data_IF_115343979147
#
_entry.id   IF_115343979147
#
_cell.length_a   1.000
_cell.length_b   1.000
_cell.length_c   1.000
_cell.angle_alpha   90.00
_cell.angle_beta   90.00
_cell.angle_gamma   90.00
#
_symmetry.space_group_name_H-M   'P 1'
#
loop_
_entity.id
_entity.type
_entity.pdbx_description
1 polymer ?
#
# COMPACT_ATOMS: atom_id res chain seq x y z
N UNK A 1 9.61 -0.60 7.34
CA UNK A 1 8.75 -1.84 6.72
C UNK A 1 8.45 -2.94 7.62
N UNK A 2 7.16 -3.28 8.25
CA UNK A 2 6.69 -4.28 8.74
C UNK A 2 6.22 -5.54 8.13
N UNK A 3 5.63 -4.82 6.61
CA UNK A 3 4.64 -5.71 5.82
C UNK A 3 4.15 -5.45 4.68
N UNK A 4 4.17 -5.38 3.80
CA UNK A 4 3.55 -5.98 2.18
C UNK A 4 2.67 -6.71 1.75
N UNK A 5 1.82 -6.26 0.73
CA UNK A 5 1.30 -7.53 -0.31
C UNK A 5 0.46 -6.79 -1.71
N UNK A 6 0.54 -7.15 -2.53
CA UNK A 6 -0.13 -7.04 -3.69
C UNK A 6 -1.59 -6.77 -3.75
N UNK A 7 -2.51 -5.98 -4.28
CA UNK A 7 -3.96 -5.77 -4.42
C UNK A 7 -4.13 -5.65 -6.08
N UNK A 8 -5.60 -5.84 -6.20
CA UNK A 8 -6.10 -4.84 -6.89
C UNK A 8 -5.76 -3.51 -7.51
N UNK A 9 -6.35 -2.56 -8.31
CA UNK A 9 -5.71 -1.47 -8.54
C UNK A 9 -7.16 -0.82 -7.95
N UNK A 10 -8.46 -1.59 -8.19
CA UNK A 10 -10.03 -1.06 -7.40
C UNK A 10 -10.08 -1.34 -6.19
N UNK A 11 -8.97 -2.31 -5.34
CA UNK A 11 -8.89 -2.53 -3.85
C UNK A 11 -9.00 -1.21 -3.28
N UNK A 12 -9.97 -0.63 -2.65
CA UNK A 12 -10.24 0.44 -1.69
C UNK A 12 -9.65 0.08 -0.35
N UNK A 13 -10.04 -1.31 0.43
CA UNK A 13 -10.28 -1.62 1.15
C UNK A 13 -8.82 -1.10 2.51
N UNK A 14 -7.66 -0.98 1.50
CA UNK A 14 -6.64 -0.29 1.92
C UNK A 14 -6.76 1.24 2.94
N UNK A 15 -8.29 1.75 2.14
CA UNK A 15 -7.87 2.87 2.32
C UNK A 15 -9.21 3.42 3.58
N UNK A 16 -8.38 3.21 4.77
CA UNK A 16 -8.97 3.83 5.92
C UNK A 16 -8.32 4.24 7.28
N UNK A 17 -8.58 4.66 7.97
CA UNK A 17 -8.22 5.16 9.32
C UNK A 17 -7.11 4.04 10.12
N UNK A 18 -5.83 4.22 10.19
CA UNK A 18 -5.07 3.58 11.21
C UNK A 18 -5.20 3.70 12.21
N UNK A 19 -6.45 4.87 12.66
CA UNK A 19 -6.03 5.12 14.35
C UNK A 19 -6.73 4.22 14.97
N UNK A 20 -6.36 4.23 16.63
CA UNK A 20 -5.35 4.74 17.51
C UNK A 20 -4.21 4.46 16.63
N UNK A 21 -3.75 3.39 16.05
CA UNK A 21 -2.04 2.93 16.03
C UNK A 21 -0.91 4.07 14.81
N UNK A 22 -0.19 4.35 15.23
CA UNK A 22 0.57 4.59 14.32
C UNK A 22 1.29 4.12 13.32
N UNK A 23 0.47 4.03 12.26
CA UNK A 23 1.31 3.07 10.99
C UNK A 23 0.95 3.90 9.75
N UNK A 24 2.17 3.64 8.78
CA UNK A 24 2.54 4.64 7.54
C UNK A 24 1.93 3.54 6.58
N UNK A 25 1.07 3.52 5.91
CA UNK A 25 0.71 2.73 4.79
C UNK A 25 1.04 3.93 3.22
N UNK A 26 1.96 3.05 2.30
CA UNK A 26 2.42 3.43 0.97
C UNK A 26 1.82 3.00 0.48
N UNK A 27 1.03 3.67 -0.83
CA UNK A 27 0.32 2.59 -2.32
C UNK A 27 1.05 3.14 -3.08
N UNK A 28 1.57 2.30 -4.09
CA UNK A 28 1.83 2.82 -5.94
C UNK A 28 1.64 1.61 -6.60
N UNK A 29 2.27 1.90 -7.81
CA UNK A 29 1.78 0.64 -8.66
C UNK A 29 2.29 -0.32 -9.19
N UNK A 30 1.78 -1.42 -9.49
CA UNK A 30 2.67 -2.35 -9.59
C UNK A 30 2.10 -3.37 -10.64
N UNK A 31 2.80 -3.79 -11.99
CA UNK A 31 4.24 -4.24 -11.90
C UNK A 31 4.80 -3.16 -12.04
N UNK A 32 6.04 -2.94 -11.24
CA UNK A 32 6.43 -1.22 -11.34
C UNK A 32 6.93 -0.82 -12.94
N UNK A 33 7.83 -1.72 -13.87
CA UNK A 33 7.60 -1.50 -14.96
C UNK A 33 6.69 -1.46 -16.18
N UNK A 34 5.35 -1.43 -15.57
CA UNK A 34 4.24 -1.13 -15.92
C UNK A 34 3.43 0.20 -16.93
N UNK A 35 4.01 0.22 -18.39
CA UNK A 35 3.41 1.52 -18.76
C UNK A 35 2.50 1.96 -18.87
N UNK A 36 1.40 2.67 -18.33
CA UNK A 36 -0.20 2.85 -18.19
C UNK A 36 -1.47 2.83 -17.08
N UNK A 37 -2.16 2.25 -16.94
CA UNK A 37 -2.84 2.12 -15.86
C UNK A 37 -2.84 0.30 -15.37
N UNK A 38 -1.60 0.39 -14.58
CA UNK A 38 -1.26 -0.23 -13.94
C UNK A 38 -2.01 -1.40 -13.11
N UNK A 39 -2.16 -2.90 -13.37
CA UNK A 39 -3.92 -3.64 -12.83
C UNK A 39 -3.57 -3.57 -11.56
N UNK A 40 -2.49 -3.43 -11.02
CA UNK A 40 -2.13 -3.90 -9.32
C UNK A 40 -1.69 -2.81 -8.36
N UNK A 41 -1.76 -2.64 -7.19
CA UNK A 41 -1.05 -1.83 -6.34
C UNK A 41 -0.21 -2.23 -5.40
N UNK A 42 0.98 -2.23 -5.22
CA UNK A 42 2.08 -2.72 -4.56
C UNK A 42 2.10 -1.69 -2.95
N UNK A 43 0.86 -2.42 -2.07
CA UNK A 43 0.76 -2.03 -0.36
C UNK A 43 2.38 -1.94 0.84
N UNK A 44 2.72 -1.12 1.31
CA UNK A 44 3.39 -1.42 2.19
C UNK A 44 3.06 -0.59 3.66
N UNK A 45 3.13 -1.28 4.56
CA UNK A 45 3.13 -0.93 5.97
C UNK A 45 4.16 -0.45 6.81
N UNK A 46 4.44 0.48 7.39
CA UNK A 46 6.00 0.85 8.69
C UNK A 46 4.89 1.34 9.46
N UNK A 47 6.26 1.05 10.71
CA UNK A 47 5.30 1.84 12.26
C UNK A 47 6.64 2.56 12.34
N UNK A 48 6.42 3.46 13.08
CA UNK A 48 7.62 4.26 13.61
C UNK A 48 8.94 3.52 14.27
N UNK A 49 9.73 4.12 14.41
CA UNK A 49 11.11 3.66 14.85
C UNK A 49 11.47 4.55 15.75
N UNK A 50 11.49 5.13 16.78
CA UNK A 50 11.89 5.60 17.96
C UNK A 50 13.38 5.63 18.73
#
# INVERSE_FOLDING_TARGET
MVNSKIVDADDTTIIKSTAPDEELVITTCYPFSYVGNAPERYIIYAKPIY
#
